data_IF_589933840012
#
_entry.id   IF_589933840012
#
_cell.length_a   1.000
_cell.length_b   1.000
_cell.length_c   1.000
_cell.angle_alpha   90.00
_cell.angle_beta   90.00
_cell.angle_gamma   90.00
#
_symmetry.space_group_name_H-M   'P 1'
#
loop_
_entity.id
_entity.type
_entity.pdbx_description
1 polymer ?
#
# COMPACT_ATOMS: atom_id res chain seq x y z
N UNK A 1 -1.07 -10.01 7.84
CA UNK A 1 -0.69 -10.02 6.64
C UNK A 1 0.85 -9.60 6.04
N UNK A 2 0.77 -8.47 6.02
CA UNK A 2 2.24 -7.72 6.42
C UNK A 2 3.50 -8.52 7.53
N UNK A 3 3.54 -8.99 8.58
CA UNK A 3 4.58 -9.95 9.10
C UNK A 3 4.85 -11.64 8.20
N UNK A 4 3.95 -12.12 8.02
CA UNK A 4 4.14 -12.89 6.54
C UNK A 4 4.53 -13.03 5.45
N UNK A 5 5.14 -11.55 4.75
CA UNK A 5 6.10 -11.38 3.83
C UNK A 5 7.32 -11.57 4.14
N UNK A 6 7.37 -11.47 5.53
CA UNK A 6 9.32 -11.28 6.43
C UNK A 6 9.36 -12.63 6.92
N UNK A 7 8.58 -12.90 7.99
CA UNK A 7 8.97 -14.18 8.89
C UNK A 7 9.25 -15.49 8.35
N UNK A 8 8.52 -15.91 7.76
CA UNK A 8 8.55 -17.15 7.00
C UNK A 8 9.89 -17.74 5.83
N UNK A 9 10.29 -16.44 5.38
CA UNK A 9 11.82 -16.21 4.33
C UNK A 9 12.99 -16.37 4.96
N UNK A 10 12.49 -15.76 6.44
CA UNK A 10 13.73 -15.36 7.61
C UNK A 10 13.93 -17.03 8.08
N UNK A 11 12.89 -17.97 8.61
CA UNK A 11 12.85 -19.03 8.96
C UNK A 11 13.37 -20.06 8.31
N UNK A 12 12.76 -20.28 7.19
CA UNK A 12 13.16 -20.86 6.27
C UNK A 12 14.74 -21.02 5.96
N UNK A 13 15.26 -19.60 6.17
CA UNK A 13 16.65 -19.54 5.76
C UNK A 13 17.60 -20.00 6.82
N UNK A 14 16.62 -20.30 7.99
CA UNK A 14 17.21 -20.32 9.18
C UNK A 14 17.90 -19.63 10.40
N UNK A 15 17.24 -18.29 10.09
CA UNK A 15 17.28 -17.16 10.82
C UNK A 15 16.52 -17.28 11.97
N UNK A 16 16.55 -16.67 13.72
CA UNK A 16 15.78 -16.06 13.89
C UNK A 16 15.04 -15.06 13.80
N UNK A 17 13.53 -14.48 13.74
CA UNK A 17 13.40 -13.22 13.63
C UNK A 17 12.72 -12.66 15.03
N UNK A 18 12.55 -11.18 15.49
CA UNK A 18 11.70 -10.65 16.36
C UNK A 18 10.95 -10.05 15.52
N UNK A 19 9.56 -10.79 15.69
CA UNK A 19 8.74 -9.48 15.25
C UNK A 19 7.85 -8.37 16.27
N UNK A 20 8.23 -7.31 15.97
CA UNK A 20 7.90 -5.94 16.63
C UNK A 20 6.58 -5.87 16.05
N UNK A 21 4.72 -5.91 16.16
CA UNK A 21 3.70 -5.18 15.57
C UNK A 21 4.03 -3.76 16.08
N UNK A 22 2.67 -3.26 14.79
CA UNK A 22 2.13 -1.80 15.36
C UNK A 22 1.40 -2.14 16.71
N UNK A 23 1.66 -1.11 17.41
CA UNK A 23 1.23 -0.71 18.60
C UNK A 23 -0.40 -0.67 18.38
N UNK A 24 -0.90 -0.09 17.43
CA UNK A 24 -2.31 -0.03 16.67
C UNK A 24 -3.03 -1.09 16.64
N UNK A 25 -2.09 -2.40 15.92
CA UNK A 25 -2.93 -3.87 16.20
C UNK A 25 -2.30 -4.84 16.19
N UNK A 26 -1.87 -4.75 17.38
CA UNK A 26 -0.98 -5.70 17.92
C UNK A 26 -2.08 -7.06 18.36
N UNK A 27 -3.00 -7.61 18.43
CA UNK A 27 -3.91 -8.87 18.75
C UNK A 27 -3.54 -9.82 17.47
N UNK A 28 -4.05 -9.36 16.21
CA UNK A 28 -3.76 -10.62 15.14
C UNK A 28 -2.32 -11.21 15.43
N UNK A 29 -0.94 -9.80 15.14
CA UNK A 29 0.61 -10.97 15.12
C UNK A 29 0.74 -11.34 16.18
N UNK A 30 -0.13 -11.05 17.72
CA UNK A 30 0.26 -11.93 18.52
C UNK A 30 -0.59 -13.58 18.25
N UNK A 31 -1.57 -13.27 18.08
CA UNK A 31 -2.34 -14.53 17.55
C UNK A 31 -1.84 -15.32 16.49
N UNK A 32 -0.95 -15.33 15.71
CA UNK A 32 -0.07 -15.85 14.44
C UNK A 32 0.91 -16.44 15.46
N UNK A 33 2.17 -15.76 16.37
CA UNK A 33 2.62 -16.56 16.90
C UNK A 33 2.20 -17.23 18.29
N UNK A 34 0.70 -17.37 18.39
CA UNK A 34 1.01 -17.75 19.36
C UNK A 34 0.36 -19.49 18.75
N UNK A 35 -0.33 -19.51 17.61
CA UNK A 35 -0.63 -20.76 16.52
C UNK A 35 0.54 -21.49 15.44
N UNK A 36 1.75 -20.05 15.67
CA UNK A 36 2.78 -20.61 14.96
C UNK A 36 4.03 -21.86 16.75
N UNK A 37 3.66 -21.35 17.56
CA UNK A 37 3.86 -22.17 18.83
C UNK A 37 3.43 -23.28 19.15
N UNK A 38 1.89 -23.46 18.85
CA UNK A 38 0.81 -24.55 19.44
C UNK A 38 1.24 -25.39 18.35
N UNK A 39 1.61 -24.73 16.73
CA UNK A 39 2.33 -25.63 15.29
C UNK A 39 3.52 -26.56 16.00
N UNK A 40 4.56 -25.83 16.65
CA UNK A 40 5.45 -26.66 17.35
C UNK A 40 6.59 -26.04 16.31
N UNK A 41 6.89 -25.04 16.93
CA UNK A 41 7.62 -23.63 16.46
C UNK A 41 8.28 -23.61 17.30
N UNK A 42 9.51 -24.07 17.73
CA UNK A 42 10.58 -23.75 18.88
C UNK A 42 10.61 -22.42 19.14
N UNK A 43 10.81 -22.36 20.57
CA UNK A 43 11.27 -21.56 21.39
C UNK A 43 12.31 -20.66 20.80
N UNK A 44 12.48 -19.18 20.73
CA UNK A 44 14.04 -18.96 20.07
C UNK A 44 13.86 -18.31 18.47
N UNK A 45 12.82 -18.90 17.67
CA UNK A 45 12.68 -18.89 16.18
C UNK A 45 12.15 -17.80 15.72
N UNK A 46 10.78 -17.41 16.42
CA UNK A 46 10.16 -16.47 16.40
C UNK A 46 10.27 -15.67 17.92
N UNK A 47 10.52 -14.81 18.08
CA UNK A 47 10.17 -13.24 19.45
C UNK A 47 9.21 -12.12 18.96
N UNK A 48 7.84 -12.55 19.67
CA UNK A 48 7.23 -11.10 19.37
C UNK A 48 7.81 -10.47 20.61
N UNK A 49 7.97 -8.97 20.01
CA UNK A 49 8.08 -7.96 21.06
C UNK A 49 7.47 -6.51 21.08
N UNK A 50 6.72 -6.35 22.25
CA UNK A 50 5.77 -4.91 22.01
C UNK A 50 6.27 -4.20 22.46
N UNK A 51 6.25 -2.80 21.96
CA UNK A 51 6.91 -1.58 21.79
C UNK A 51 6.96 -0.56 20.96
N UNK A 52 6.84 0.67 21.28
CA UNK A 52 6.77 1.98 20.93
C UNK A 52 8.15 2.28 20.23
N UNK A 53 8.39 3.65 19.71
CA UNK A 53 10.03 3.58 19.13
C UNK A 53 11.18 3.48 20.12
N UNK A 54 10.92 3.59 21.38
CA UNK A 54 12.13 3.21 22.08
C UNK A 54 12.54 1.64 21.84
N UNK A 55 11.67 1.12 21.89
CA UNK A 55 11.99 -0.64 21.24
C UNK A 55 12.27 -0.67 19.98
N UNK A 56 11.54 0.04 18.75
CA UNK A 56 12.32 0.35 17.37
C UNK A 56 13.82 1.10 17.51
N UNK A 57 14.53 1.81 18.58
CA UNK A 57 15.59 2.43 18.04
C UNK A 57 16.45 1.51 18.85
N UNK A 58 15.96 0.79 19.72
CA UNK A 58 16.93 -0.32 20.34
C UNK A 58 17.61 -1.41 19.58
N UNK A 59 16.19 -2.18 18.63
CA UNK A 59 16.42 -2.99 17.95
C UNK A 59 17.42 -2.20 16.71
N UNK A 60 17.22 -1.21 15.71
CA UNK A 60 18.12 -0.73 14.79
C UNK A 60 19.68 -0.56 15.77
N UNK A 61 19.82 -0.10 16.70
CA UNK A 61 21.19 -0.19 17.32
C UNK A 61 21.52 -2.00 17.99
N UNK A 62 21.12 -2.52 18.04
CA UNK A 62 21.52 -3.93 18.55
C UNK A 62 22.25 -4.54 17.89
N UNK A 63 23.52 -4.83 18.23
CA UNK A 63 24.63 -5.38 17.82
C UNK A 63 24.11 -6.92 17.16
N UNK A 64 23.55 -7.52 17.63
CA UNK A 64 22.94 -9.17 16.86
C UNK A 64 21.89 -9.11 15.84
N UNK A 65 21.05 -7.68 15.57
CA UNK A 65 20.36 -7.58 14.97
C UNK A 65 21.39 -7.32 13.48
N UNK A 66 21.06 -8.20 12.15
CA UNK A 66 21.75 -8.26 11.27
C UNK A 66 20.89 -7.82 10.11
N UNK A 67 19.70 -7.85 9.81
CA UNK A 67 18.43 -7.23 9.03
C UNK A 67 17.42 -6.70 9.80
N UNK A 68 17.04 -5.47 9.00
CA UNK A 68 15.55 -4.86 8.96
C UNK A 68 14.81 -4.98 8.16
N UNK A 69 13.32 -5.31 8.45
CA UNK A 69 12.55 -5.72 7.77
C UNK A 69 11.71 -4.52 7.57
N UNK A 70 10.93 -3.94 7.38
CA UNK A 70 9.72 -2.77 7.63
C UNK A 70 8.94 -2.45 6.81
N UNK A 71 7.80 -1.97 7.17
CA UNK A 71 6.89 -1.43 6.13
C UNK A 71 6.07 -0.34 7.25
N UNK A 72 5.41 1.02 6.59
CA UNK A 72 4.98 2.26 7.04
C UNK A 72 5.28 3.42 6.30
N UNK A 73 4.95 4.45 7.14
CA UNK A 73 5.03 5.44 6.44
C UNK A 73 6.55 5.88 6.01
N UNK A 74 6.66 7.15 4.89
CA UNK A 74 7.63 7.55 4.02
C UNK A 74 8.39 7.84 5.22
N UNK A 75 8.46 8.90 6.05
CA UNK A 75 9.25 9.12 7.35
C UNK A 75 9.99 8.53 8.01
N UNK A 76 9.12 7.24 8.67
CA UNK A 76 10.03 6.16 9.13
C UNK A 76 10.46 5.26 8.58
N UNK A 77 10.08 4.62 7.24
CA UNK A 77 10.64 4.10 6.43
C UNK A 77 12.57 4.12 6.42
N UNK A 78 12.53 6.11 5.94
CA UNK A 78 13.63 6.90 5.40
C UNK A 78 14.41 6.56 6.63
N UNK A 79 13.91 7.09 8.35
CA UNK A 79 14.79 6.78 9.54
C UNK A 79 15.04 5.39 9.99
N UNK A 80 14.35 4.20 9.56
CA UNK A 80 14.96 2.80 9.79
C UNK A 80 15.88 2.86 8.57
N UNK A 81 15.78 3.06 7.57
CA UNK A 81 16.35 2.40 6.46
C UNK A 81 17.91 3.23 7.13
N UNK A 82 17.92 4.56 7.13
CA UNK A 82 18.82 5.70 7.39
C UNK A 82 19.65 4.80 8.54
N UNK A 83 19.07 4.70 9.78
CA UNK A 83 19.50 4.39 11.38
C UNK A 83 20.21 2.89 11.24
N UNK A 84 19.40 2.34 10.53
CA UNK A 84 19.96 0.46 10.37
C UNK A 84 21.67 0.18 9.17
N UNK A 85 21.49 1.38 8.51
CA UNK A 85 22.44 1.48 7.03
C UNK A 85 23.62 2.08 7.74
N UNK A 86 23.21 3.17 8.83
CA UNK A 86 24.27 3.57 9.53
C UNK A 86 25.25 2.68 10.39
N UNK A 87 24.49 1.28 11.00
CA UNK A 87 25.02 0.22 11.94
C UNK A 87 25.52 -0.80 11.18
N UNK A 88 25.65 -0.91 9.41
CA UNK A 88 26.20 -1.43 8.96
C UNK A 88 24.86 -2.63 8.59
N UNK A 89 23.97 -2.87 9.04
CA UNK A 89 22.73 -3.88 8.71
C UNK A 89 22.17 -3.70 7.50
N UNK A 90 21.73 -4.94 6.60
CA UNK A 90 20.88 -4.58 5.94
C UNK A 90 19.10 -4.54 6.07
N UNK A 91 18.78 -3.59 4.84
CA UNK A 91 17.46 -2.93 5.44
C UNK A 91 16.67 -3.41 4.33
N UNK A 92 15.27 -3.25 4.19
CA UNK A 92 14.58 -3.64 3.36
C UNK A 92 12.95 -2.52 4.10
N UNK A 93 12.95 -1.45 3.69
CA UNK A 93 12.25 -0.52 4.01
C UNK A 93 10.94 0.03 3.21
N UNK A 94 9.93 -0.58 3.65
CA UNK A 94 8.67 -0.06 1.95
C UNK A 94 8.29 0.90 3.12
N UNK A 95 8.07 1.93 2.03
CA UNK A 95 7.36 3.59 2.55
C UNK A 95 5.98 3.33 2.47
N UNK A 96 5.50 4.81 2.22
CA UNK A 96 4.40 5.45 1.54
C UNK A 96 3.81 5.29 0.24
N UNK A 97 2.69 5.33 -0.28
CA UNK A 97 2.21 5.12 -1.65
C UNK A 97 1.26 6.25 -2.05
N UNK A 98 1.15 6.71 -3.52
CA UNK A 98 0.19 7.18 -4.29
C UNK A 98 0.11 6.67 -5.35
N UNK A 99 -1.31 5.77 -5.41
CA UNK A 99 -1.15 4.74 -6.40
C UNK A 99 -2.55 5.07 -7.63
N UNK A 100 -1.84 5.23 -8.58
CA UNK A 100 -3.00 5.80 -9.72
C UNK A 100 -3.67 4.69 -10.67
N UNK A 101 -4.20 5.39 -10.88
CA UNK A 101 -5.60 3.81 -11.66
C UNK A 101 -5.91 4.59 -12.78
N UNK A 102 -5.64 4.10 -13.99
CA UNK A 102 -5.61 5.08 -14.85
C UNK A 102 -7.37 4.18 -15.92
N UNK A 103 -7.46 4.76 -16.48
CA UNK A 103 -8.68 4.35 -17.35
C UNK A 103 -9.01 4.79 -18.81
N UNK A 104 -9.04 4.14 -19.65
CA UNK A 104 -8.53 4.21 -21.35
C UNK A 104 -10.57 4.48 -21.64
N UNK A 105 -10.58 4.96 -22.95
CA UNK A 105 -11.66 5.48 -23.49
C UNK A 105 -12.50 4.01 -23.73
N UNK A 106 -11.95 2.74 -24.08
CA UNK A 106 -12.22 1.43 -24.37
C UNK A 106 -12.19 0.38 -23.45
N UNK A 107 -11.96 0.67 -21.74
CA UNK A 107 -12.24 0.33 -20.91
C UNK A 107 -13.61 -0.47 -21.01
N UNK A 108 -13.73 -1.58 -20.21
CA UNK A 108 -15.04 -1.86 -19.64
C UNK A 108 -15.20 -1.57 -18.54
N UNK A 109 -16.25 -0.20 -18.73
CA UNK A 109 -16.38 0.67 -17.50
C UNK A 109 -16.94 0.15 -16.96
N UNK A 110 -17.78 -1.33 -16.26
CA UNK A 110 -18.85 -2.28 -15.06
C UNK A 110 -17.90 -2.72 -14.17
N UNK A 111 -16.79 -3.37 -15.40
CA UNK A 111 -15.66 -4.68 -14.61
C UNK A 111 -14.42 -3.19 -13.80
N UNK A 112 -13.97 -2.02 -14.04
CA UNK A 112 -13.31 -1.21 -14.60
C UNK A 112 -13.85 -0.64 -12.95
N UNK A 113 -15.14 0.05 -12.74
CA UNK A 113 -15.77 0.40 -11.52
C UNK A 113 -15.81 -0.65 -10.35
N UNK A 114 -16.32 -1.74 -10.60
CA UNK A 114 -16.21 -2.74 -9.21
C UNK A 114 -14.67 -2.89 -8.93
N UNK A 115 -13.77 -2.98 -10.08
CA UNK A 115 -12.30 -3.19 -9.23
C UNK A 115 -11.63 -2.15 -8.62
N UNK A 116 -12.08 -0.60 -9.13
CA UNK A 116 -11.56 0.63 -9.03
C UNK A 116 -12.50 0.42 -7.06
N UNK A 117 -13.51 0.04 -7.19
CA UNK A 117 -13.86 0.53 -5.99
C UNK A 117 -13.81 -0.59 -5.06
N UNK A 118 -13.30 -1.78 -4.93
CA UNK A 118 -12.46 -2.56 -4.40
C UNK A 118 -10.72 -2.86 -4.12
N UNK A 119 -10.64 -1.62 -5.22
CA UNK A 119 -9.17 -0.95 -4.47
C UNK A 119 -9.21 0.08 -3.68
N UNK A 120 -10.05 1.30 -3.98
CA UNK A 120 -10.21 2.60 -3.12
C UNK A 120 -10.79 2.41 -1.83
N UNK A 121 -11.55 1.73 -1.54
CA UNK A 121 -12.43 1.71 -0.53
C UNK A 121 -12.58 0.00 0.42
N UNK A 122 -11.86 -0.62 -0.03
CA UNK A 122 -11.71 -2.11 0.04
C UNK A 122 -10.29 -1.66 1.74
N UNK A 123 -10.78 -2.17 2.81
CA UNK A 123 -10.45 -1.80 4.08
C UNK A 123 -10.24 -0.92 4.29
N UNK A 124 -11.30 -0.14 3.98
CA UNK A 124 -11.60 1.72 4.17
C UNK A 124 -9.91 2.55 3.63
N UNK A 125 -9.52 2.04 2.01
CA UNK A 125 -8.13 2.77 1.90
C UNK A 125 -7.38 2.46 2.08
N UNK A 126 -7.09 1.74 3.62
CA UNK A 126 -5.93 1.56 4.14
C UNK A 126 -5.32 0.42 4.36
N UNK A 127 -4.84 0.25 2.88
CA UNK A 127 -3.47 -0.76 2.17
C UNK A 127 -2.83 0.23 1.08
N UNK A 128 -1.55 -0.42 1.61
CA UNK A 128 -0.30 0.24 0.61
C UNK A 128 -0.45 -0.15 -0.78
N UNK A 129 -1.62 -0.89 -1.36
CA UNK A 129 -1.88 -0.67 -2.70
C UNK A 129 -3.06 -0.32 -2.99
N UNK A 130 -3.82 0.20 -2.21
CA UNK A 130 -5.12 0.74 -2.62
C UNK A 130 -4.77 1.99 -3.20
N UNK A 131 -5.60 2.07 -4.61
CA UNK A 131 -5.99 3.29 -5.51
C UNK A 131 -6.18 4.50 -5.12
N UNK A 132 -5.68 5.45 -5.35
CA UNK A 132 -5.84 6.85 -4.35
C UNK A 132 -6.06 7.91 -5.46
N UNK A 133 -5.84 7.71 -6.54
CA UNK A 133 -5.73 8.42 -7.44
C UNK A 133 -6.61 7.81 -8.64
N UNK A 134 -7.92 8.40 -9.07
CA UNK A 134 -8.32 8.05 -10.15
C UNK A 134 -7.92 8.88 -11.92
N UNK A 135 -7.25 8.18 -12.74
CA UNK A 135 -6.98 9.21 -13.72
C UNK A 135 -7.83 8.49 -15.38
N UNK A 136 -8.75 9.04 -15.36
CA UNK A 136 -9.82 8.59 -16.62
C UNK A 136 -9.22 9.77 -18.19
N UNK A 137 -8.60 9.16 -18.74
CA UNK A 137 -8.25 9.39 -20.13
C UNK A 137 -9.37 9.83 -21.00
N UNK A 138 -9.63 11.42 -21.68
CA UNK A 138 -10.70 11.48 -22.76
C UNK A 138 -12.04 11.07 -22.02
N UNK A 139 -12.50 11.20 -23.19
CA UNK A 139 -14.20 10.73 -22.45
C UNK A 139 -14.70 9.26 -21.67
N UNK A 140 -13.39 8.84 -20.93
CA UNK A 140 -13.75 8.03 -19.98
C UNK A 140 -14.23 8.02 -18.61
N UNK A 141 -13.64 9.40 -18.44
CA UNK A 141 -14.30 10.16 -17.21
C UNK A 141 -16.01 10.40 -16.60
N UNK A 142 -16.71 10.44 -17.45
CA UNK A 142 -17.88 11.09 -17.12
C UNK A 142 -18.53 9.52 -17.16
N UNK A 143 -18.39 8.16 -18.01
CA UNK A 143 -19.08 6.96 -17.56
C UNK A 143 -18.59 6.16 -17.00
N UNK A 144 -17.14 6.65 -16.35
CA UNK A 144 -16.22 5.90 -14.77
C UNK A 144 -17.21 6.59 -13.68
N UNK A 145 -17.29 7.70 -13.50
CA UNK A 145 -17.28 8.56 -12.30
C UNK A 145 -18.69 8.69 -12.18
N UNK A 146 -19.60 8.10 -12.94
CA UNK A 146 -21.28 8.04 -12.99
C UNK A 146 -21.31 6.51 -12.10
N UNK A 147 -20.76 5.88 -13.04
CA UNK A 147 -20.50 4.02 -12.04
C UNK A 147 -20.01 3.90 -10.54
N UNK A 148 -19.21 4.77 -10.30
CA UNK A 148 -18.39 4.86 -9.03
C UNK A 148 -19.46 5.47 -8.29
N UNK A 149 -20.11 6.52 -8.74
CA UNK A 149 -21.00 7.26 -7.55
C UNK A 149 -21.81 6.34 -7.29
N UNK A 150 -23.16 5.70 -8.38
CA UNK A 150 -24.17 4.48 -7.92
C UNK A 150 -23.21 3.43 -7.32
N UNK A 151 -22.46 3.03 -7.04
CA UNK A 151 -21.65 1.98 -6.30
C UNK A 151 -21.56 2.31 -4.74
N UNK A 152 -21.19 3.80 -4.91
CA UNK A 152 -20.64 4.40 -3.76
C UNK A 152 -22.13 4.65 -2.58
N UNK A 153 -23.40 5.07 -3.61
CA UNK A 153 -24.55 4.93 -2.31
C UNK A 153 -24.47 3.52 -2.42
N UNK A 154 -24.43 2.99 -2.60
CA UNK A 154 -25.21 0.98 -2.32
C UNK A 154 -24.03 0.45 -1.42
N UNK A 155 -23.21 1.55 -1.00
CA UNK A 155 -21.87 0.88 -0.49
C UNK A 155 -22.56 1.02 1.22
N UNK A 156 -22.29 0.01 1.95
CA UNK A 156 -22.70 -0.02 3.44
C UNK A 156 -21.52 -0.16 4.23
N UNK A 157 -21.44 0.89 4.75
CA UNK A 157 -20.41 1.22 6.14
C UNK A 157 -20.90 1.01 7.84
N UNK A 158 -20.15 -0.01 7.91
CA UNK A 158 -20.68 -0.29 9.26
C UNK A 158 -19.86 -1.72 10.04
N UNK A 159 -20.23 -2.33 10.90
CA UNK A 159 -19.33 -3.56 11.74
C UNK A 159 -19.21 -4.60 10.60
N UNK A 160 -17.47 -4.72 10.80
CA UNK A 160 -17.00 -5.92 10.03
C UNK A 160 -17.24 -7.38 10.10
N UNK A 161 -17.42 -7.23 11.27
CA UNK A 161 -18.71 -9.01 11.80
C UNK A 161 -20.21 -8.86 10.80
N UNK A 162 -20.35 -7.70 10.41
CA UNK A 162 -21.73 -8.14 9.84
C UNK A 162 -21.61 -7.79 8.26
N UNK A 163 -21.85 -9.61 7.69
CA UNK A 163 -21.33 -10.09 6.67
C UNK A 163 -22.12 -8.91 5.57
N UNK A 164 -23.04 -8.51 6.15
CA UNK A 164 -23.57 -7.18 4.93
C UNK A 164 -22.75 -5.69 4.63
N UNK A 165 -21.95 -5.70 5.48
CA UNK A 165 -21.01 -4.38 5.48
C UNK A 165 -20.08 -4.75 4.65
N UNK A 166 -19.52 -3.57 3.77
CA UNK A 166 -19.18 -3.54 2.30
C UNK A 166 -17.56 -3.03 2.79
N UNK A 167 -17.40 -2.11 4.27
CA UNK A 167 -16.64 -1.18 4.30
C UNK A 167 -16.51 -0.93 5.66
N UNK A 168 -15.14 -1.69 6.83
CA UNK A 168 -15.41 -1.49 8.15
C UNK A 168 -14.96 -0.22 8.20
N UNK A 169 -14.40 0.53 9.58
CA UNK A 169 -14.10 1.65 10.25
C UNK A 169 -12.55 1.76 9.64
N UNK A 170 -12.06 2.95 9.84
CA UNK A 170 -11.04 3.19 10.09
C UNK A 170 -9.55 2.67 10.99
N UNK A 171 -8.49 3.02 11.01
CA UNK A 171 -7.53 1.96 12.45
C UNK A 171 -7.61 2.79 13.96
N UNK A 172 -7.86 4.47 14.01
CA UNK A 172 -8.25 4.78 15.05
C UNK A 172 -9.12 6.51 15.13
N UNK A 173 -9.31 7.25 16.00
CA UNK A 173 -9.91 8.16 15.80
C UNK A 173 -9.35 9.32 15.30
N UNK A 174 -7.94 9.30 15.45
CA UNK A 174 -7.45 10.65 15.47
C UNK A 174 -6.91 10.29 13.61
N UNK A 175 -6.39 8.82 13.35
CA UNK A 175 -6.82 9.21 11.86
C UNK A 175 -8.00 9.04 10.93
N UNK A 176 -9.35 8.63 11.29
CA UNK A 176 -10.05 9.67 11.18
C UNK A 176 -10.57 11.08 10.82
N UNK A 177 -9.83 11.81 11.68
CA UNK A 177 -9.77 12.81 12.34
C UNK A 177 -9.12 13.48 11.23
N UNK A 178 -7.77 12.93 11.00
CA UNK A 178 -6.81 13.25 9.80
C UNK A 178 -7.02 13.28 8.45
N UNK A 179 -8.05 12.32 8.27
CA UNK A 179 -8.60 12.27 6.90
C UNK A 179 -9.59 13.33 6.65
N UNK A 180 -10.05 13.52 7.45
CA UNK A 180 -11.58 14.47 7.62
C UNK A 180 -10.29 16.00 7.21
N UNK A 181 -9.67 16.19 7.72
CA UNK A 181 -8.28 17.63 7.90
C UNK A 181 -8.54 17.49 6.20
N UNK A 182 -7.86 16.10 5.29
CA UNK A 182 -7.76 15.95 4.09
C UNK A 182 -8.91 16.28 2.98
N UNK A 183 -9.97 15.77 3.53
CA UNK A 183 -11.15 16.05 2.86
C UNK A 183 -11.95 17.84 2.80
N UNK A 184 -11.62 18.33 4.06
CA UNK A 184 -11.90 19.62 4.35
C UNK A 184 -10.56 20.48 2.95
N UNK A 185 -9.62 20.59 2.98
CA UNK A 185 -8.39 20.91 2.54
C UNK A 185 -8.64 20.50 1.73
N UNK A 186 -9.10 19.39 0.82
CA UNK A 186 -9.38 19.16 -1.02
C UNK A 186 -10.49 20.58 -1.02
N UNK A 187 -11.40 20.19 -0.41
CA UNK A 187 -12.75 21.29 -0.98
C UNK A 187 -12.11 23.17 -0.79
N UNK A 188 -10.85 23.13 0.23
CA UNK A 188 -10.75 24.55 0.32
C UNK A 188 -9.46 25.10 -0.71
N UNK A 189 -8.92 23.90 -1.67
CA UNK A 189 -8.18 23.65 -2.93
C UNK A 189 -8.75 24.17 -3.88
N UNK A 190 -9.83 23.59 -3.97
CA UNK A 190 -11.15 23.64 -4.59
C UNK A 190 -10.93 22.35 -5.61
N UNK A 191 -10.91 21.52 -5.25
CA UNK A 191 -11.39 20.00 -5.43
C UNK A 191 -13.07 20.01 -5.49
N UNK A 192 -13.92 19.17 -6.22
CA UNK A 192 -15.40 18.84 -6.40
C UNK A 192 -15.48 17.74 -5.53
N UNK A 193 -16.33 17.50 -4.52
CA UNK A 193 -16.88 16.34 -3.87
C UNK A 193 -17.84 15.98 -4.46
N UNK A 194 -18.36 14.57 -5.02
CA UNK A 194 -18.90 13.96 -6.08
C UNK A 194 -19.87 13.27 -5.21
N UNK A 195 -19.28 12.96 -4.09
CA UNK A 195 -19.61 11.77 -2.98
C UNK A 195 -18.60 12.06 -1.19
N UNK A 196 -18.99 12.14 -0.42
CA UNK A 196 -18.29 12.52 0.48
C UNK A 196 -19.03 11.68 1.64
N UNK A 197 -17.90 11.36 2.21
CA UNK A 197 -17.95 10.13 2.78
C UNK A 197 -18.30 10.97 4.98
N UNK A 198 -17.95 11.96 4.96
CA UNK A 198 -18.53 12.28 6.05
C UNK A 198 -19.99 12.27 6.69
N UNK A 199 -20.96 11.85 5.70
CA UNK A 199 -22.15 11.83 5.66
C UNK A 199 -22.33 10.22 6.93
N UNK A 200 -21.42 9.70 6.43
CA UNK A 200 -21.85 8.24 7.05
C UNK A 200 -20.86 8.19 8.41
N UNK A 201 -20.65 9.21 8.97
CA UNK A 201 -19.90 9.33 10.24
C UNK A 201 -20.92 9.22 11.51
N UNK A 202 -21.15 8.03 12.01
CA UNK A 202 -22.07 7.86 12.88
C UNK A 202 -21.80 7.10 14.34
N UNK A 203 -22.28 7.19 15.21
CA UNK A 203 -22.04 6.62 16.19
C UNK A 203 -20.78 7.05 17.11
N UNK A 204 -20.17 6.26 18.05
CA UNK A 204 -18.97 6.20 18.78
C UNK A 204 -17.69 5.88 18.04
N UNK A 205 -17.82 4.45 16.92
CA UNK A 205 -17.20 3.79 16.28
C UNK A 205 -16.25 5.23 14.77
N UNK A 206 -14.75 4.43 14.76
CA UNK A 206 -14.37 5.16 13.89
C UNK A 206 -14.98 5.19 12.33
N UNK A 207 -15.56 5.52 12.10
CA UNK A 207 -16.58 4.61 10.59
C UNK A 207 -16.32 6.66 10.10
N UNK A 208 -15.59 6.13 8.82
CA UNK A 208 -15.96 7.37 7.38
C UNK A 208 -16.49 6.59 5.76
N UNK A 209 -17.24 7.08 5.69
CA UNK A 209 -17.74 6.62 3.75
C UNK A 209 -16.70 7.15 3.12
N UNK A 210 -17.03 6.61 2.14
CA UNK A 210 -16.84 6.70 0.31
C UNK A 210 -16.39 8.05 0.09
N UNK A 211 -15.09 8.82 -0.10
CA UNK A 211 -14.82 10.76 -0.53
C UNK A 211 -14.72 10.06 -2.17
N UNK A 212 -15.32 10.58 -2.68
CA UNK A 212 -14.40 11.00 -4.43
C UNK A 212 -14.94 12.55 -4.47
N UNK A 213 -13.45 13.20 -4.73
CA UNK A 213 -13.18 13.78 -5.64
C UNK A 213 -13.39 14.45 -7.32
N UNK A 214 -13.75 15.13 -7.56
CA UNK A 214 -13.57 15.47 -9.22
C UNK A 214 -12.92 16.73 -9.38
N UNK A 215 -12.37 17.37 -10.63
CA UNK A 215 -11.37 18.11 -10.78
C UNK A 215 -10.16 18.67 -9.60
N UNK A 216 -9.32 17.79 -9.75
CA UNK A 216 -8.59 17.67 -8.45
C UNK A 216 -7.01 17.95 -9.68
N UNK A 217 -6.63 18.94 -9.16
CA UNK A 217 -5.27 19.14 -9.76
C UNK A 217 -3.86 18.55 -9.12
N UNK A 218 -3.11 18.51 -10.13
CA UNK A 218 -1.46 17.37 -9.30
C UNK A 218 -0.97 18.38 -8.29
N UNK A 219 -1.04 19.56 -8.61
CA UNK A 219 -0.51 20.79 -7.51
C UNK A 219 -1.08 20.25 -5.98
N UNK A 220 -2.16 19.91 -6.02
CA UNK A 220 -3.45 20.00 -4.41
C UNK A 220 -3.21 18.92 -3.39
N UNK A 221 -3.37 19.44 -1.85
CA UNK A 221 -2.23 18.61 -1.14
C UNK A 221 -2.98 17.00 -1.40
N UNK A 222 -4.39 16.62 -1.80
CA UNK A 222 -5.17 15.17 -1.99
C UNK A 222 -4.74 14.77 -3.01
N UNK A 223 -3.26 15.41 -4.39
CA UNK A 223 -3.27 14.26 -5.20
C UNK A 223 -1.61 14.22 -5.11
N UNK A 224 -1.20 15.08 -3.78
CA UNK A 224 0.40 14.74 -3.56
C UNK A 224 0.68 13.82 -2.64
N UNK A 225 -0.04 13.58 -1.61
CA UNK A 225 0.30 13.20 -0.16
C UNK A 225 -0.70 11.89 0.16
N UNK A 226 0.08 10.82 0.63
CA UNK A 226 -0.59 9.81 1.17
C UNK A 226 -1.66 9.92 2.05
N UNK A 227 -3.18 9.66 1.98
CA UNK A 227 -4.00 10.02 3.08
C UNK A 227 -4.15 8.92 3.94
N UNK A 228 -4.19 7.28 3.09
CA UNK A 228 -3.92 6.27 3.51
C UNK A 228 -5.89 6.08 4.47
N UNK A 229 -6.78 6.41 3.41
CA UNK A 229 -8.16 6.57 4.21
C UNK A 229 -9.09 6.70 2.55
N UNK A 230 -10.60 6.39 2.69
CA UNK A 230 -11.48 6.04 1.29
C UNK A 230 -12.03 7.16 0.78
N UNK A 231 -10.90 7.94 0.56
CA UNK A 231 -10.51 8.90 -0.36
C UNK A 231 -9.91 8.76 -1.67
N UNK A 232 -10.88 8.85 -2.86
CA UNK A 232 -10.45 9.17 -4.24
C UNK A 232 -10.29 10.63 -4.93
N UNK A 233 -8.98 10.65 -5.22
CA UNK A 233 -8.83 11.87 -6.60
C UNK A 233 -9.17 12.02 -7.71
N UNK A 234 -10.08 12.40 -8.31
CA UNK A 234 -9.84 12.53 -10.07
C UNK A 234 -8.84 13.66 -10.41
N UNK A 235 -7.78 12.64 -11.19
CA UNK A 235 -7.13 13.79 -12.08
C UNK A 235 -7.76 13.73 -13.45
N UNK A 236 -8.51 14.33 -14.31
CA UNK A 236 -8.92 14.02 -15.62
C UNK A 236 -7.51 14.34 -16.96
N UNK A 237 -7.31 13.45 -17.52
CA UNK A 237 -6.54 13.80 -18.89
C UNK A 237 -6.73 13.47 -19.81
N UNK A 238 -6.41 14.00 -21.31
CA UNK A 238 -6.72 14.01 -22.06
C UNK A 238 -6.42 12.90 -22.97
N UNK A 239 -4.90 12.59 -22.81
CA UNK A 239 -4.28 11.27 -23.74
C UNK A 239 -3.58 10.39 -22.98
N UNK A 240 -2.99 9.22 -23.10
CA UNK A 240 -2.34 8.31 -22.26
C UNK A 240 -0.82 8.76 -21.82
N UNK A 241 -0.32 9.51 -22.95
CA UNK A 241 0.87 10.09 -22.51
C UNK A 241 0.90 11.44 -21.24
N UNK A 242 -0.21 12.04 -21.10
CA UNK A 242 -0.41 12.78 -20.29
C UNK A 242 -0.49 12.30 -18.84
N UNK A 243 -1.16 10.79 -18.94
CA UNK A 243 -1.75 9.98 -18.09
C UNK A 243 -0.12 9.22 -17.46
N UNK A 244 0.73 8.60 -18.58
CA UNK A 244 1.91 8.52 -17.78
C UNK A 244 3.12 9.45 -17.46
N UNK A 245 2.90 10.51 -17.65
CA UNK A 245 3.61 11.67 -16.99
C UNK A 245 3.64 11.74 -15.76
N UNK A 246 2.14 11.68 -15.76
CA UNK A 246 1.03 12.41 -14.52
C UNK A 246 1.63 11.57 -13.27
N UNK A 247 1.54 10.25 -13.81
CA UNK A 247 1.83 9.03 -12.69
C UNK A 247 3.47 8.87 -12.48
N UNK A 248 4.40 9.37 -13.14
CA UNK A 248 6.10 9.74 -13.35
C UNK A 248 6.02 10.52 -12.84
N UNK A 249 6.15 11.71 -12.84
CA UNK A 249 6.04 12.61 -12.20
C UNK A 249 5.78 12.17 -10.81
N UNK A 250 4.65 11.34 -9.99
CA UNK A 250 4.29 11.29 -8.68
C UNK A 250 5.73 10.69 -7.69
N UNK A 251 6.28 11.37 -6.73
CA UNK A 251 7.28 10.60 -5.90
C UNK A 251 7.09 9.78 -5.13
N UNK A 252 6.21 8.85 -5.43
CA UNK A 252 5.70 7.24 -5.05
C UNK A 252 5.62 6.66 -6.58
N UNK A 253 6.25 5.22 -6.34
CA UNK A 253 6.09 4.56 -6.96
C UNK A 253 6.14 2.68 -6.58
N UNK A 254 5.12 2.52 -6.01
CA UNK A 254 4.43 1.74 -5.39
C UNK A 254 4.11 0.75 -6.27
N UNK A 255 2.40 1.19 -6.79
CA UNK A 255 1.87 0.31 -7.61
C UNK A 255 0.88 1.57 -8.66
N UNK A 256 0.20 0.70 -9.35
CA UNK A 256 -0.38 1.59 -10.84
C UNK A 256 -1.21 0.68 -11.45
N UNK A 257 -2.09 1.00 -11.67
CA UNK A 257 -2.97 0.00 -12.68
C UNK A 257 -4.11 0.70 -13.94
N UNK A 258 -3.63 0.09 -14.99
CA UNK A 258 -4.66 0.61 -16.41
C UNK A 258 -5.26 -0.24 -16.68
N UNK A 259 -6.55 0.49 -16.43
CA UNK A 259 -7.91 -0.44 -17.33
C UNK A 259 -8.39 -0.22 -19.00
N UNK A 260 -7.98 -1.23 -19.66
CA UNK A 260 -8.23 -1.10 -21.27
C UNK A 260 -8.33 -2.11 -22.10
N UNK A 261 -8.96 -2.45 -22.64
CA UNK A 261 -9.45 -3.37 -24.09
C UNK A 261 -8.46 -3.80 -25.02
N UNK A 262 -7.26 -2.36 -24.71
CA UNK A 262 -6.39 -2.48 -25.64
C UNK A 262 -4.67 -2.88 -25.55
N UNK A 263 -4.22 -3.86 -25.97
CA UNK A 263 -3.25 -4.85 -25.62
C UNK A 263 -1.68 -4.02 -25.83
N UNK A 264 -1.90 -2.96 -26.67
CA UNK A 264 -0.87 -2.11 -27.42
C UNK A 264 -1.12 -0.97 -26.21
N UNK A 265 -1.55 0.06 -25.84
CA UNK A 265 -1.87 0.64 -24.51
C UNK A 265 -1.25 -0.17 -23.27
N UNK A 266 -1.82 -1.14 -22.99
CA UNK A 266 -1.75 -1.65 -22.15
C UNK A 266 0.13 -2.00 -21.63
N UNK A 267 0.87 -2.64 -22.69
CA UNK A 267 1.73 -3.16 -22.95
C UNK A 267 2.74 -1.69 -23.13
N UNK A 268 2.24 -0.57 -23.68
CA UNK A 268 3.20 1.07 -24.06
C UNK A 268 3.06 1.39 -22.63
N UNK A 269 2.00 1.21 -21.80
CA UNK A 269 2.10 1.83 -20.54
C UNK A 269 2.63 1.34 -19.47
N UNK A 270 2.64 0.04 -19.06
CA UNK A 270 3.89 -0.87 -18.69
C UNK A 270 5.38 -0.37 -18.85
N UNK A 271 5.64 -0.74 -19.83
CA UNK A 271 6.63 -0.23 -20.52
C UNK A 271 7.32 0.71 -20.04
N UNK A 272 6.57 2.07 -20.25
CA UNK A 272 7.29 3.07 -20.16
C UNK A 272 6.99 4.10 -18.33
N UNK A 273 5.84 3.24 -18.04
CA UNK A 273 5.75 4.10 -16.00
C UNK A 273 7.05 3.68 -15.41
N UNK A 274 7.24 4.73 -14.73
CA UNK A 274 8.41 4.11 -13.58
C UNK A 274 7.39 3.99 -12.34
N UNK A 275 6.96 2.81 -11.87
CA UNK A 275 6.17 2.06 -10.86
C UNK A 275 6.97 1.03 -10.36
N UNK A 276 7.14 0.07 -9.47
CA UNK A 276 7.67 -1.06 -9.24
C UNK A 276 6.53 -2.22 -9.30
N UNK A 277 5.26 -1.73 -9.62
CA UNK A 277 4.30 -2.89 -9.52
C UNK A 277 3.12 -2.34 -10.79
N UNK A 278 3.05 -2.96 -11.80
CA UNK A 278 1.69 -2.83 -12.64
C UNK A 278 0.80 -3.42 -12.45
N UNK A 279 -0.42 -3.42 -12.92
CA UNK A 279 -1.66 -4.03 -12.96
C UNK A 279 -2.60 -3.52 -14.67
N UNK A 280 -3.03 -4.65 -14.96
CA UNK A 280 -3.64 -4.08 -16.35
C UNK A 280 -5.24 -4.94 -15.80
N UNK A 281 -5.98 -4.17 -16.08
CA UNK A 281 -7.93 -5.00 -15.59
C UNK A 281 -7.73 -4.98 -14.37
N UNK A 282 -6.49 -5.09 -13.21
CA UNK A 282 -6.64 -5.81 -11.50
C UNK A 282 -7.22 -4.58 -10.36
N UNK A 283 -7.77 -5.06 -9.75
CA UNK A 283 -8.46 -3.89 -8.37
C UNK A 283 -6.86 -3.67 -8.05
N UNK A 284 -6.28 -4.67 -7.60
CA UNK A 284 -4.94 -4.48 -6.73
C UNK A 284 -3.56 -5.39 -7.38
N UNK A 285 -2.86 -4.60 -7.82
CA UNK A 285 -1.56 -5.31 -8.30
C UNK A 285 -0.81 -5.74 -7.42
N UNK A 286 -1.44 -6.69 -6.54
CA UNK A 286 -0.46 -6.96 -5.37
C UNK A 286 0.50 -8.48 -5.90
N UNK A 287 1.73 -9.13 -6.30
CA UNK A 287 2.40 -10.01 -6.16
C UNK A 287 2.00 -11.28 -5.79
N UNK A 288 2.23 -12.48 -6.42
CA UNK A 288 2.18 -13.68 -5.64
C UNK A 288 3.21 -14.06 -4.65
N UNK A 289 3.83 -14.18 -3.75
CA UNK A 289 4.83 -15.03 -3.24
C UNK A 289 6.51 -15.39 -3.69
N UNK A 290 5.83 -15.80 -4.88
CA UNK A 290 7.37 -16.20 -5.32
C UNK A 290 8.10 -15.08 -6.34
N UNK A 291 7.34 -13.81 -6.57
CA UNK A 291 7.44 -12.64 -7.21
C UNK A 291 8.08 -11.71 -6.31
N UNK A 292 9.14 -10.83 -6.83
CA UNK A 292 9.15 -9.68 -5.63
C UNK A 292 7.89 -8.56 -5.39
N UNK A 293 8.13 -8.28 -3.93
CA UNK A 293 6.84 -7.00 -3.86
C UNK A 293 7.77 -5.85 -3.89
N UNK A 294 7.80 -5.14 -5.49
CA UNK A 294 8.46 -3.95 -5.40
C UNK A 294 7.91 -2.34 -5.41
N UNK A 295 8.89 -1.79 -4.79
CA UNK A 295 8.44 -0.08 -4.73
C UNK A 295 9.73 0.48 -5.17
N UNK A 296 9.31 1.43 -6.36
CA UNK A 296 10.50 2.52 -6.69
C UNK A 296 10.46 4.03 -5.47
N UNK A 297 11.38 5.13 -6.41
CA UNK A 297 11.60 5.77 -5.66
C UNK A 297 11.03 6.24 -3.78
N UNK A 298 10.24 6.83 -3.46
CA UNK A 298 10.08 7.34 -1.80
C UNK A 298 9.10 5.89 -1.27
N UNK A 299 8.87 5.03 -2.65
CA UNK A 299 8.03 3.70 -1.68
C UNK A 299 9.02 3.26 -1.08
N UNK A 300 10.22 2.40 -1.76
CA UNK A 300 10.69 1.83 -0.72
C UNK A 300 12.51 1.67 -0.51
N UNK A 301 13.16 1.76 -0.25
CA UNK A 301 14.49 2.10 0.82
C UNK A 301 14.98 0.93 0.75
N UNK A 302 16.47 0.78 0.58
CA UNK A 302 16.72 -0.70 0.11
C UNK A 302 16.95 -1.47 -1.08
N UNK A 303 18.08 -2.23 -1.32
CA UNK A 303 18.28 -3.06 -2.00
C UNK A 303 17.25 -3.98 -3.22
N UNK A 304 16.86 -4.94 -1.67
CA UNK A 304 16.48 -5.85 -1.96
C UNK A 304 14.98 -6.17 -1.31
N UNK A 305 14.16 -6.42 -2.61
CA UNK A 305 12.53 -6.35 -2.08
C UNK A 305 12.24 -7.70 -1.10
N UNK A 306 10.99 -7.74 -0.50
CA UNK A 306 10.41 -8.49 -0.39
C UNK A 306 9.27 -9.36 -0.79
N UNK A 307 9.53 -10.85 -0.27
CA UNK A 307 9.39 -11.55 -1.63
C UNK A 307 9.98 -12.29 -2.72
N UNK A 308 9.44 -13.49 -3.33
CA UNK A 308 10.37 -13.92 -4.41
C UNK A 308 12.15 -14.31 -4.08
N UNK A 309 12.74 -14.52 -4.96
CA UNK A 309 14.46 -14.47 -4.58
C UNK A 309 14.96 -13.16 -3.96
N UNK A 310 14.55 -12.32 -4.53
CA UNK A 310 14.87 -11.03 -3.50
C UNK A 310 14.81 -11.28 -1.91
N UNK A 311 13.63 -12.14 -1.37
CA UNK A 311 14.10 -12.29 -0.15
C UNK A 311 14.68 -13.54 0.74
N UNK A 312 14.61 -14.35 -0.42
CA UNK A 312 15.93 -15.38 -0.45
C UNK A 312 17.70 -14.97 -0.02
N UNK A 313 17.60 -13.68 -1.18
CA UNK A 313 18.98 -13.19 -0.69
C UNK A 313 19.31 -11.91 0.04
N UNK A 314 18.05 -11.85 0.79
CA UNK A 314 18.01 -10.82 1.92
C UNK A 314 17.93 -11.12 2.71
N UNK A 315 17.74 -12.26 3.44
CA UNK A 315 18.11 -13.65 4.97
C UNK A 315 18.52 -14.32 4.37
N UNK A 316 19.55 -14.53 3.25
CA UNK A 316 21.46 -15.37 3.24
C UNK A 316 22.34 -14.24 3.07
N UNK A 317 23.25 -14.78 3.16
CA UNK A 317 24.47 -14.55 2.88
C UNK A 317 25.22 -15.30 1.93
N UNK A 318 26.26 -14.95 1.11
CA UNK A 318 27.16 -15.33 0.00
C UNK A 318 28.05 -15.41 0.35
N UNK A 319 29.06 -16.95 0.59
CA UNK A 319 30.10 -17.35 0.75
C UNK A 319 30.92 -17.97 -0.65
N UNK A 320 32.17 -17.34 -0.91
CA UNK A 320 33.17 -17.91 -2.35
C UNK A 320 33.52 -19.16 -1.28
N UNK A 321 34.21 -20.41 -1.61
CA UNK A 321 35.18 -20.99 -1.02
C UNK A 321 35.42 -21.09 -2.64
N UNK A 322 37.11 -21.22 -2.71
CA UNK A 322 38.12 -21.46 -3.45
C UNK A 322 38.98 -22.45 -2.97
N UNK A 323 39.22 -23.69 -3.43
CA UNK A 323 40.27 -25.04 -2.97
C UNK A 323 41.12 -25.35 -4.22
N UNK A 324 41.96 -25.69 -3.63
CA UNK A 324 43.03 -26.83 -4.99
C UNK A 324 43.71 -27.46 -4.30
N UNK A 325 43.57 -29.07 -4.80
CA UNK A 325 44.27 -29.86 -4.46
C UNK A 325 45.15 -30.50 -5.16
N UNK A 326 46.66 -30.98 -4.00
CA UNK A 326 47.41 -31.19 -5.02
C UNK A 326 47.83 -32.73 -4.73
#
# INVERSE_FOLDING_TARGET
MVPMWMYPFAIAAGNAFILKPSEKVPLTPTRACELLADAGLKPGVITLLHGGREVVDALLKHPLVRAVSFVGSTPIAKYIYATSAAEGKRVQALGGAKNHMVVMPDANIEKSAEAIMSSAFGAAGERCLAGSVLVPVGKAAEPILAALLERCKNLKVGDPVDATSGMGPVVTKEHREKIVGYIEKGVAEGAKPLCDGRDKMKGDGFFLGPTIFDDVKPGMTIAKEEIFGPVLSCIRVDTLDDAINLVNNCPFGNTTTIYTSDGRSAREYATRIEVGMVGVNMAVAAPMAFFPFTGWKQSFFGDLHAHGKDAVHFYTEQKVIMSRWF
#
